data_IF_797199681682
#
_entry.id   IF_797199681682
#
_cell.length_a   1.000
_cell.length_b   1.000
_cell.length_c   1.000
_cell.angle_alpha   90.00
_cell.angle_beta   90.00
_cell.angle_gamma   90.00
#
_symmetry.space_group_name_H-M   'P 1'
#
loop_
_entity.id
_entity.type
_entity.pdbx_description
1 polymer ?
#
# COMPACT_ATOMS: atom_id res chain seq x y z
N UNK A 1 -21.02 7.26 -19.50
CA UNK A 1 -20.64 7.19 -18.82
C UNK A 1 -19.54 5.85 -18.74
N UNK A 2 -19.98 4.77 -18.63
CA UNK A 2 -18.62 4.12 -18.52
C UNK A 2 -17.81 3.53 -19.68
N UNK A 3 -18.26 3.93 -21.03
CA UNK A 3 -17.31 3.97 -22.42
C UNK A 3 -16.30 4.99 -21.65
N UNK A 4 -16.81 6.49 -21.53
CA UNK A 4 -15.99 7.55 -21.01
C UNK A 4 -14.68 7.21 -19.80
N UNK A 5 -15.45 5.99 -19.22
CA UNK A 5 -14.21 5.23 -17.65
C UNK A 5 -13.41 4.53 -18.52
N UNK A 6 -13.69 3.57 -19.34
CA UNK A 6 -12.95 2.82 -20.21
C UNK A 6 -11.90 2.96 -21.26
N UNK A 7 -12.26 4.03 -21.74
CA UNK A 7 -11.26 4.75 -22.60
C UNK A 7 -10.25 5.69 -21.47
N UNK A 8 -10.42 6.20 -21.10
CA UNK A 8 -9.80 6.57 -19.93
C UNK A 8 -9.19 6.04 -18.96
N UNK A 9 -9.49 4.84 -18.39
CA UNK A 9 -8.74 3.88 -17.82
C UNK A 9 -7.38 3.58 -18.98
N UNK A 10 -7.56 3.25 -20.48
CA UNK A 10 -7.06 2.52 -21.23
C UNK A 10 -6.15 3.46 -21.47
N UNK A 11 -6.43 4.82 -21.99
CA UNK A 11 -5.12 5.84 -22.03
C UNK A 11 -4.59 5.88 -21.18
N UNK A 12 -4.94 6.17 -19.51
CA UNK A 12 -4.13 6.50 -18.04
C UNK A 12 -3.13 5.15 -17.85
N UNK A 13 -3.43 4.36 -17.99
CA UNK A 13 -2.14 2.60 -18.52
C UNK A 13 -0.94 3.07 -19.13
N UNK A 14 -1.58 3.56 -20.27
CA UNK A 14 -0.13 4.28 -21.36
C UNK A 14 0.40 5.02 -21.08
N UNK A 15 -0.06 6.19 -19.72
CA UNK A 15 1.09 7.51 -19.60
C UNK A 15 1.69 7.14 -18.62
N UNK A 16 2.72 7.53 -18.45
CA UNK A 16 3.85 7.58 -17.12
C UNK A 16 2.94 8.34 -16.26
N UNK A 17 3.54 8.06 -15.22
CA UNK A 17 3.26 9.05 -14.09
C UNK A 17 3.47 10.54 -13.62
N UNK A 18 4.73 10.88 -14.55
CA UNK A 18 5.28 12.06 -15.02
C UNK A 18 4.56 12.83 -16.11
N UNK A 19 4.08 12.38 -16.80
CA UNK A 19 3.05 12.51 -18.21
C UNK A 19 1.46 13.09 -17.90
N UNK A 20 1.17 12.42 -16.74
CA UNK A 20 -0.22 12.56 -16.42
C UNK A 20 -0.41 14.21 -16.11
N UNK A 21 -1.84 14.86 -16.72
CA UNK A 21 -2.43 15.78 -16.50
C UNK A 21 -2.50 15.85 -14.78
N UNK A 22 -2.72 17.07 -14.50
CA UNK A 22 -2.94 17.24 -13.21
C UNK A 22 -4.64 18.21 -13.40
N UNK A 23 -5.35 17.10 -12.14
CA UNK A 23 -6.66 16.88 -11.88
C UNK A 23 -6.77 18.68 -11.78
N UNK A 24 -7.96 19.61 -12.04
CA UNK A 24 -8.61 20.11 -11.33
C UNK A 24 -9.43 19.76 -10.06
N UNK A 25 -9.82 21.29 -9.38
CA UNK A 25 -10.49 20.58 -7.95
C UNK A 25 -11.89 20.83 -8.58
N UNK A 26 -12.95 20.26 -8.38
CA UNK A 26 -14.25 19.84 -8.98
C UNK A 26 -14.79 20.60 -7.89
N UNK A 27 -16.14 21.84 -8.33
CA UNK A 27 -16.70 22.39 -7.18
C UNK A 27 -17.75 21.40 -6.97
N UNK A 28 -17.92 21.28 -5.68
CA UNK A 28 -19.48 20.35 -4.20
C UNK A 28 -20.46 20.72 -5.16
N UNK A 29 -21.69 20.91 -6.20
CA UNK A 29 -22.41 20.71 -7.17
C UNK A 29 -23.28 19.47 -6.40
N UNK A 30 -24.22 19.81 -6.19
CA UNK A 30 -25.10 18.33 -6.50
C UNK A 30 -25.49 18.10 -7.88
N UNK A 31 -24.94 18.40 -8.70
CA UNK A 31 -24.91 17.95 -9.86
C UNK A 31 -23.67 16.68 -9.86
N UNK A 32 -22.09 17.67 -9.46
CA UNK A 32 -20.94 16.93 -9.90
C UNK A 32 -21.16 15.82 -9.16
N UNK A 33 -22.08 16.00 -7.57
CA UNK A 33 -21.86 14.88 -6.36
C UNK A 33 -22.61 13.49 -7.12
N UNK A 34 -23.82 13.90 -8.18
CA UNK A 34 -24.42 12.89 -8.77
C UNK A 34 -23.59 11.95 -9.74
N UNK A 35 -22.67 12.86 -10.18
CA UNK A 35 -21.99 12.18 -11.24
C UNK A 35 -21.03 11.12 -10.29
N UNK A 36 -20.31 11.32 -9.58
CA UNK A 36 -18.83 11.00 -8.40
C UNK A 36 -19.43 9.59 -7.79
N UNK A 37 -20.90 9.57 -7.42
CA UNK A 37 -22.20 8.31 -6.40
C UNK A 37 -22.31 8.04 -7.90
N UNK A 38 -22.67 8.12 -9.29
CA UNK A 38 -22.87 7.28 -10.15
C UNK A 38 -21.48 6.42 -10.43
N UNK A 39 -20.22 6.88 -10.48
CA UNK A 39 -19.34 6.33 -11.53
C UNK A 39 -18.50 5.41 -9.97
N UNK A 40 -18.89 5.78 -8.53
CA UNK A 40 -17.88 4.96 -7.48
C UNK A 40 -18.96 3.42 -7.23
N UNK A 41 -20.05 2.98 -7.96
CA UNK A 41 -20.18 1.89 -7.80
C UNK A 41 -19.30 1.00 -8.94
N UNK A 42 -19.25 1.61 -9.97
CA UNK A 42 -18.50 0.97 -11.21
C UNK A 42 -17.05 0.60 -11.27
N UNK A 43 -16.42 1.61 -10.65
CA UNK A 43 -15.48 1.81 -9.79
C UNK A 43 -14.97 0.27 -9.53
N UNK A 44 -15.27 0.24 -8.34
CA UNK A 44 -15.42 -1.27 -7.11
C UNK A 44 -15.21 -2.36 -8.06
N UNK A 45 -15.78 -2.48 -9.40
CA UNK A 45 -15.58 -3.68 -10.17
C UNK A 45 -13.97 -3.87 -10.85
N UNK A 46 -13.53 -2.31 -11.39
CA UNK A 46 -12.34 -1.96 -11.91
C UNK A 46 -11.15 -2.73 -10.57
N UNK A 47 -11.47 -2.11 -9.21
CA UNK A 47 -10.63 -2.18 -8.40
C UNK A 47 -10.43 -3.53 -7.80
N UNK A 48 -11.69 -4.39 -8.09
CA UNK A 48 -11.63 -6.09 -7.54
C UNK A 48 -10.63 -6.71 -8.54
N UNK A 49 -11.18 -6.34 -9.84
CA UNK A 49 -9.99 -6.44 -10.87
C UNK A 49 -8.63 -6.48 -10.91
N UNK A 50 -8.13 -5.33 -10.46
CA UNK A 50 -6.73 -4.83 -9.75
C UNK A 50 -6.05 -5.98 -9.39
N UNK A 51 -4.86 -6.09 -10.25
CA UNK A 51 -3.94 -7.14 -10.25
C UNK A 51 -2.41 -6.68 -9.02
N UNK A 52 -1.98 -5.20 -9.35
CA UNK A 52 -1.46 -4.47 -9.13
C UNK A 52 -1.50 -2.63 -8.45
N UNK A 53 -0.10 -2.36 -7.45
CA UNK A 53 -0.65 -0.89 -7.41
C UNK A 53 -0.37 -0.13 -8.43
N UNK A 54 -0.16 -0.53 -9.13
CA UNK A 54 0.20 0.75 -10.54
C UNK A 54 -1.38 0.53 -11.68
N UNK A 55 -1.33 -0.54 -11.67
CA UNK A 55 -2.99 -0.88 -12.43
C UNK A 55 -3.91 0.10 -11.30
N UNK A 56 -4.27 -0.37 -9.87
CA UNK A 56 -5.26 0.83 -9.18
C UNK A 56 -4.89 2.02 -9.13
N UNK A 57 -3.84 2.37 -9.11
CA UNK A 57 -3.29 3.80 -9.52
C UNK A 57 -3.84 4.55 -10.61
N UNK A 58 -3.53 4.03 -11.77
CA UNK A 58 -4.09 4.27 -12.85
C UNK A 58 -5.46 4.23 -12.80
N UNK A 59 -6.27 3.29 -12.83
CA UNK A 59 -7.55 3.06 -12.52
C UNK A 59 -8.07 4.39 -11.57
N UNK A 60 -7.98 4.25 -10.10
CA UNK A 60 -8.16 5.67 -9.90
C UNK A 60 -8.05 6.76 -10.24
N UNK A 61 -6.90 7.46 -10.97
CA UNK A 61 -6.54 8.27 -11.77
C UNK A 61 -7.81 8.50 -13.09
N UNK A 62 -7.62 7.74 -13.54
CA UNK A 62 -8.53 7.57 -14.75
C UNK A 62 -10.18 7.49 -14.29
N UNK A 63 -10.63 7.01 -12.97
CA UNK A 63 -11.90 7.37 -12.43
C UNK A 63 -11.68 8.83 -12.40
N UNK A 64 -11.03 9.54 -11.63
CA UNK A 64 -10.97 10.84 -11.59
C UNK A 64 -10.94 11.86 -12.76
N UNK A 65 -9.97 11.69 -14.11
CA UNK A 65 -10.03 12.62 -15.14
C UNK A 65 -11.44 12.39 -15.76
N UNK A 66 -11.90 10.90 -15.94
CA UNK A 66 -13.31 10.84 -16.27
C UNK A 66 -14.36 11.48 -15.95
N UNK A 67 -14.24 11.70 -14.72
CA UNK A 67 -15.42 12.62 -13.80
C UNK A 67 -14.58 14.11 -14.32
N UNK A 68 -13.68 14.56 -14.20
CA UNK A 68 -13.16 15.81 -15.00
C UNK A 68 -13.52 16.21 -16.58
N UNK A 69 -13.91 14.70 -17.35
CA UNK A 69 -14.20 15.13 -18.41
C UNK A 69 -15.81 15.01 -18.41
N UNK A 70 -16.67 14.08 -17.80
CA UNK A 70 -17.93 14.35 -17.56
C UNK A 70 -18.16 15.74 -17.07
N UNK A 71 -17.38 16.76 -16.27
CA UNK A 71 -18.10 17.91 -15.66
C UNK A 71 -17.98 18.88 -16.49
N UNK A 72 -16.70 18.40 -17.50
CA UNK A 72 -16.33 19.67 -18.48
C UNK A 72 -15.46 20.39 -18.01
N UNK A 73 -14.37 19.88 -16.86
CA UNK A 73 -13.30 20.85 -15.94
C UNK A 73 -12.63 20.60 -16.85
N UNK A 74 -11.32 22.24 -17.21
CA UNK A 74 -10.72 22.71 -17.83
C UNK A 74 -9.42 21.83 -17.32
N UNK A 75 -8.53 21.00 -18.28
CA UNK A 75 -7.14 20.28 -17.19
C UNK A 75 -6.63 21.29 -17.62
N UNK A 76 -5.84 22.09 -16.61
CA UNK A 76 -4.45 22.48 -16.96
C UNK A 76 -3.31 21.91 -18.15
N UNK A 77 -2.93 22.51 -18.88
CA UNK A 77 -2.16 22.20 -19.89
C UNK A 77 -0.91 22.01 -19.27
N UNK A 78 -0.20 20.92 -19.45
CA UNK A 78 1.09 20.31 -18.90
C UNK A 78 1.97 21.01 -18.96
N UNK A 79 2.64 21.35 -17.61
CA UNK A 79 3.94 22.70 -17.85
C UNK A 79 3.93 23.97 -17.22
N UNK A 80 2.39 23.99 -17.15
CA UNK A 80 1.86 25.68 -16.91
C UNK A 80 1.64 26.06 -15.32
N UNK A 81 2.00 25.09 -13.92
CA UNK A 81 1.74 24.91 -13.02
C UNK A 81 3.47 24.73 -12.14
N UNK A 82 3.74 26.16 -12.11
CA UNK A 82 4.54 25.84 -10.78
C UNK A 82 4.60 24.94 -9.91
N UNK A 83 5.45 24.03 -9.63
CA UNK A 83 5.54 23.06 -8.64
C UNK A 83 5.46 23.92 -6.88
N UNK A 84 4.23 23.55 -6.91
CA UNK A 84 4.46 23.96 -5.14
C UNK A 84 5.26 23.02 -4.72
N UNK A 85 6.38 23.33 -3.72
CA UNK A 85 7.64 22.96 -3.46
C UNK A 85 7.20 21.42 -2.76
N UNK A 86 8.16 20.49 -3.19
CA UNK A 86 8.52 19.07 -2.81
C UNK A 86 8.43 18.67 -1.78
N UNK A 87 7.20 19.31 -1.30
CA UNK A 87 6.79 18.85 0.52
C UNK A 87 6.52 17.59 0.46
N UNK A 88 7.09 16.45 0.97
CA UNK A 88 6.27 14.88 0.96
C UNK A 88 4.73 15.40 1.29
N UNK A 89 3.40 14.49 0.34
CA UNK A 89 2.55 14.50 0.74
C UNK A 89 1.87 14.08 2.14
N UNK A 90 1.22 14.59 3.10
CA UNK A 90 0.80 14.35 4.15
C UNK A 90 0.22 13.20 4.50
N UNK A 91 -0.54 12.05 3.68
CA UNK A 91 -0.75 11.13 3.16
C UNK A 91 0.30 10.30 3.21
N UNK A 92 1.47 10.63 2.52
CA UNK A 92 2.12 9.86 2.12
C UNK A 92 3.28 9.45 3.57
N UNK A 93 3.55 10.80 3.99
CA UNK A 93 4.21 10.53 5.55
C UNK A 93 3.01 9.60 6.32
N UNK A 94 2.20 9.68 6.50
CA UNK A 94 1.02 8.84 7.29
C UNK A 94 1.43 7.51 7.21
N UNK A 95 1.50 7.09 5.73
CA UNK A 95 1.99 5.66 5.80
C UNK A 95 3.05 5.25 5.49
N UNK A 96 4.10 6.03 5.59
CA UNK A 96 5.64 6.26 5.56
C UNK A 96 5.59 5.54 7.37
N UNK A 97 5.14 7.10 7.99
CA UNK A 97 4.95 6.20 9.26
C UNK A 97 4.45 5.08 10.28
N UNK A 98 2.98 4.71 9.38
CA UNK A 98 2.87 3.59 9.81
C UNK A 98 3.66 2.01 9.46
N UNK A 99 4.12 2.39 8.24
CA UNK A 99 5.33 1.01 8.26
C UNK A 99 6.09 1.13 8.82
N UNK A 100 6.96 2.18 9.24
CA UNK A 100 7.76 2.17 10.35
C UNK A 100 7.48 1.73 11.04
N UNK A 101 6.57 2.08 12.39
CA UNK A 101 6.00 1.71 13.16
C UNK A 101 5.83 0.46 12.94
N UNK A 102 5.00 -0.32 12.50
CA UNK A 102 5.33 -2.17 12.15
C UNK A 102 6.25 -2.65 12.11
N UNK A 103 7.33 -1.79 11.62
CA UNK A 103 8.73 -2.90 11.60
C UNK A 103 9.35 -2.45 12.25
N UNK A 104 9.63 -1.65 13.67
CA UNK A 104 9.80 -1.66 14.85
C UNK A 104 9.07 -2.70 15.80
N UNK A 105 7.91 -2.54 15.56
CA UNK A 105 6.75 -3.87 16.22
C UNK A 105 7.54 -4.91 16.23
N UNK A 106 7.70 -4.86 15.06
CA UNK A 106 8.27 -6.80 14.30
C UNK A 106 9.75 -7.04 14.93
N UNK A 107 10.41 -6.17 14.65
CA UNK A 107 11.48 -5.76 14.92
C UNK A 107 11.98 -6.34 16.67
N UNK A 108 11.26 -6.02 17.74
CA UNK A 108 10.75 -6.08 18.82
C UNK A 108 10.11 -7.03 19.52
N UNK A 109 9.30 -7.81 18.40
CA UNK A 109 8.95 -8.93 19.03
C UNK A 109 9.86 -10.09 18.43
N UNK A 110 10.58 -10.00 17.49
CA UNK A 110 11.77 -10.60 17.20
C UNK A 110 13.00 -11.14 18.02
N UNK A 111 13.59 -9.82 18.49
CA UNK A 111 14.37 -9.95 19.99
C UNK A 111 14.02 -10.56 21.08
N UNK A 112 12.37 -10.43 21.22
CA UNK A 112 12.15 -10.88 22.31
C UNK A 112 11.87 -12.39 22.10
N UNK A 113 11.55 -13.04 20.91
CA UNK A 113 11.71 -14.30 20.87
C UNK A 113 13.03 -15.02 20.86
N UNK A 114 13.99 -14.33 20.61
CA UNK A 114 15.38 -15.10 21.04
C UNK A 114 15.98 -14.33 22.09
N UNK A 115 15.07 -14.31 22.88
CA UNK A 115 15.19 -14.10 25.07
C UNK A 115 15.75 -12.93 24.96
N UNK A 116 15.21 -11.74 24.28
CA UNK A 116 16.03 -10.08 24.62
C UNK A 116 14.68 -9.98 25.72
N UNK A 117 15.26 -9.75 26.95
CA UNK A 117 13.90 -9.37 28.00
C UNK A 117 14.25 -8.02 28.73
N UNK A 118 15.22 -7.41 27.88
CA UNK A 118 15.13 -5.98 28.43
C UNK A 118 13.79 -4.91 28.73
N UNK A 119 13.64 -4.91 29.56
CA UNK A 119 12.01 -4.08 30.08
C UNK A 119 11.50 -3.00 29.50
N UNK A 120 11.82 -2.28 28.63
CA UNK A 120 11.22 -1.93 27.13
C UNK A 120 11.05 -2.69 26.19
N UNK A 121 11.23 -3.59 25.60
CA UNK A 121 11.03 -4.67 24.63
C UNK A 121 9.59 -5.39 25.15
N UNK A 122 9.92 -5.94 26.79
CA UNK A 122 8.69 -6.62 27.53
C UNK A 122 7.57 -5.66 27.29
N UNK A 123 7.87 -4.34 27.84
CA UNK A 123 6.63 -3.30 27.97
C UNK A 123 6.22 -3.51 26.35
N UNK A 124 6.77 -3.06 25.22
CA UNK A 124 5.73 -3.18 24.13
C UNK A 124 5.07 -3.75 23.82
N UNK A 125 5.73 -5.13 24.11
CA UNK A 125 4.85 -6.61 23.70
C UNK A 125 3.88 -6.77 24.41
N UNK A 126 3.85 -6.60 26.40
CA UNK A 126 2.58 -5.98 26.95
C UNK A 126 1.42 -5.80 26.19
N UNK A 127 1.91 -4.18 25.85
CA UNK A 127 1.09 -3.08 25.63
C UNK A 127 0.49 -3.42 23.75
N UNK A 128 1.22 -4.23 22.93
CA UNK A 128 0.90 -4.77 21.94
C UNK A 128 -0.37 -6.05 22.01
N UNK A 129 -0.18 -6.66 23.01
CA UNK A 129 -0.60 -7.61 23.13
C UNK A 129 -1.84 -7.40 24.09
N UNK A 130 -1.96 -6.15 24.85
CA UNK A 130 -3.51 -5.80 25.49
C UNK A 130 -4.60 -5.63 25.16
N UNK A 131 -5.25 -6.36 25.88
CA UNK A 131 -6.72 -6.79 25.41
C UNK A 131 -7.08 -7.82 24.21
N UNK A 132 -6.04 -8.39 24.14
CA UNK A 132 -5.86 -10.25 23.98
C UNK A 132 -6.08 -11.51 24.82
N UNK A 133 -6.65 -11.90 24.49
CA UNK A 133 -6.52 -13.20 25.86
C UNK A 133 -5.21 -13.94 25.55
N UNK A 134 -3.98 -13.20 25.39
CA UNK A 134 -2.83 -13.77 25.52
C UNK A 134 -2.13 -13.63 26.88
N UNK A 135 -2.27 -14.79 27.22
CA UNK A 135 -1.45 -14.63 28.97
C UNK A 135 -0.10 -14.60 28.63
N UNK A 136 0.91 -13.27 29.39
CA UNK A 136 2.18 -13.49 28.76
C UNK A 136 2.64 -13.95 30.27
N UNK A 137 2.65 -15.61 29.94
CA UNK A 137 3.34 -16.29 31.34
C UNK A 137 4.39 -16.89 29.61
N UNK A 138 5.78 -16.53 30.54
CA UNK A 138 6.88 -16.82 29.11
C UNK A 138 7.30 -17.96 28.61
N UNK A 139 6.36 -19.42 29.03
CA UNK A 139 6.04 -20.53 28.36
C UNK A 139 4.97 -20.59 27.77
N UNK A 140 3.76 -19.54 27.90
CA UNK A 140 2.55 -19.59 27.12
C UNK A 140 3.26 -18.53 25.77
N UNK A 141 3.53 -17.78 25.74
CA UNK A 141 4.03 -16.61 24.45
C UNK A 141 4.51 -17.48 23.88
N UNK A 142 5.71 -18.22 24.40
CA UNK A 142 6.58 -19.13 22.84
C UNK A 142 5.61 -19.99 22.49
N UNK A 143 4.75 -20.75 22.91
CA UNK A 143 3.85 -21.58 22.47
C UNK A 143 2.66 -21.19 21.94
N UNK A 144 2.03 -20.10 22.09
CA UNK A 144 0.77 -19.59 21.29
C UNK A 144 1.33 -18.71 19.93
N UNK A 145 2.61 -17.62 20.34
CA UNK A 145 3.30 -17.43 18.66
C UNK A 145 3.50 -18.46 17.96
N UNK A 146 4.36 -19.76 18.01
CA UNK A 146 4.52 -20.96 17.34
C UNK A 146 2.97 -21.43 16.67
N UNK A 147 1.78 -21.19 17.33
CA UNK A 147 0.94 -21.94 16.91
C UNK A 147 0.06 -21.23 16.00
N UNK A 148 0.00 -19.71 15.88
CA UNK A 148 -0.37 -19.12 15.23
C UNK A 148 0.54 -18.91 14.13
N UNK A 149 1.91 -19.05 14.25
CA UNK A 149 2.75 -18.91 12.28
C UNK A 149 2.70 -20.41 11.95
N UNK A 150 2.37 -21.28 12.77
CA UNK A 150 2.04 -22.45 11.61
C UNK A 150 0.98 -22.66 11.05
N UNK A 151 0.38 -21.75 11.48
CA UNK A 151 -1.87 -22.10 11.17
C UNK A 151 -1.56 -21.26 9.59
N UNK A 152 -0.57 -20.31 9.30
CA UNK A 152 -0.44 -20.21 7.75
C UNK A 152 -0.29 -21.59 6.85
N UNK A 153 -1.37 -22.05 6.20
CA UNK A 153 -1.59 -23.13 5.47
C UNK A 153 -0.09 -23.15 4.40
N UNK A 154 0.18 -24.23 4.63
CA UNK A 154 1.35 -24.52 3.18
C UNK A 154 0.65 -24.30 1.92
N UNK A 155 0.97 -23.24 1.62
CA UNK A 155 0.90 -23.00 0.01
C UNK A 155 1.69 -23.08 -0.99
N UNK A 156 2.39 -24.01 -1.80
CA UNK A 156 3.44 -23.77 -2.22
C UNK A 156 5.08 -23.19 -1.95
N UNK A 157 5.65 -24.38 -1.33
CA UNK A 157 6.89 -24.70 -1.57
C UNK A 157 6.86 -25.20 -3.00
N UNK A 158 7.05 -24.37 -4.05
CA UNK A 158 7.82 -24.90 -5.24
C UNK A 158 9.04 -23.63 -6.01
N UNK A 159 10.02 -24.13 -5.62
CA UNK A 159 11.38 -23.52 -6.61
C UNK A 159 12.02 -22.69 -5.63
N UNK A 160 12.63 -23.80 -4.97
CA UNK A 160 14.23 -23.69 -4.12
C UNK A 160 14.87 -24.56 -5.20
N UNK A 161 15.23 -24.23 -6.21
CA UNK A 161 15.95 -25.08 -6.87
C UNK A 161 17.61 -24.08 -7.74
N UNK A 162 18.28 -24.07 -7.17
CA UNK A 162 19.99 -23.47 -7.97
C UNK A 162 19.79 -21.69 -7.85
N UNK A 163 20.39 -21.32 -6.75
CA UNK A 163 21.26 -19.88 -7.38
C UNK A 163 21.70 -19.61 -6.00
N UNK A 164 23.12 -20.09 -5.11
CA UNK A 164 23.40 -19.52 -3.93
C UNK A 164 24.43 -20.17 -3.83
N UNK A 165 25.12 -21.16 -3.99
CA UNK A 165 26.99 -21.30 -4.29
C UNK A 165 28.03 -20.86 -4.62
N UNK A 166 27.90 -19.85 -5.15
CA UNK A 166 28.83 -19.21 -6.28
C UNK A 166 29.13 -17.88 -5.69
N UNK A 167 28.36 -17.19 -5.33
CA UNK A 167 28.97 -15.67 -4.79
C UNK A 167 30.00 -15.53 -3.47
N UNK A 168 30.12 -17.02 -3.10
CA UNK A 168 30.82 -16.79 -1.41
C UNK A 168 31.99 -17.52 -1.44
N UNK A 169 32.52 -17.68 -2.71
CA UNK A 169 33.68 -17.93 -2.68
C UNK A 169 35.31 -16.83 -3.77
N UNK A 170 34.31 -15.78 -4.26
CA UNK A 170 35.07 -15.26 -4.50
C UNK A 170 35.92 -13.46 -3.91
N UNK A 171 35.52 -13.50 -2.64
CA UNK A 171 35.19 -12.40 -1.88
C UNK A 171 36.47 -12.73 -1.14
N UNK A 172 37.77 -14.09 -0.86
CA UNK A 172 38.45 -14.51 0.15
C UNK A 172 40.22 -14.56 -0.75
N UNK A 173 40.08 -13.92 -1.97
CA UNK A 173 40.96 -14.05 -3.06
C UNK A 173 41.24 -12.64 -3.46
N UNK A 174 42.04 -11.61 -3.08
CA UNK A 174 42.52 -10.47 -3.29
C UNK A 174 43.27 -9.86 -2.28
#
# INVERSE_FOLDING_TARGET
MRSILDEVILETRSTPLENRPRLPCIPLSKRNRAIVMALNPMLVTYLEASRDICETDSIIFGAALAVCRITGAKLPMAGRVTRQSSAIPAWRKRIEDRIEKARTLIGRLTSFRSGNNIPRIVRTVRMAFAGTNISLSQADITRKLTKRIIRRPEAKDRCLGEADSTIYREIKAV
#
